data_IF_645708197569
#
_entry.id   IF_645708197569
#
_cell.length_a   1.000
_cell.length_b   1.000
_cell.length_c   1.000
_cell.angle_alpha   90.00
_cell.angle_beta   90.00
_cell.angle_gamma   90.00
#
_symmetry.space_group_name_H-M   'P 1'
#
loop_
_entity.id
_entity.type
_entity.pdbx_description
1 polymer ?
#
# COMPACT_ATOMS: atom_id res chain seq x y z
N UNK A 1 -13.53 46.01 -30.38
CA UNK A 1 -12.32 46.06 -29.17
C UNK A 1 -11.98 47.14 -27.98
N UNK A 2 -12.10 46.65 -26.68
CA UNK A 2 -11.33 46.21 -26.26
C UNK A 2 -11.33 44.72 -25.54
N UNK A 3 -9.87 44.16 -25.13
CA UNK A 3 -9.55 42.83 -24.55
C UNK A 3 -9.57 42.58 -23.42
N UNK A 4 -9.67 41.50 -23.09
CA UNK A 4 -9.32 41.42 -21.51
C UNK A 4 -10.21 40.76 -20.35
N UNK A 5 -10.39 39.58 -20.58
CA UNK A 5 -10.55 38.59 -19.87
C UNK A 5 -9.22 37.25 -19.73
N UNK A 6 -8.48 37.50 -19.26
CA UNK A 6 -7.13 36.24 -18.86
C UNK A 6 -8.24 35.20 -18.95
N UNK A 7 -8.28 34.46 -19.87
CA UNK A 7 -8.57 32.60 -19.91
C UNK A 7 -6.95 32.15 -19.55
N UNK A 8 -7.45 32.63 -17.58
CA UNK A 8 -6.47 31.81 -16.96
C UNK A 8 -7.13 30.27 -17.31
N UNK A 9 -6.29 29.33 -18.37
CA UNK A 9 -5.96 28.13 -17.84
C UNK A 9 -5.13 28.25 -17.35
N UNK A 10 -5.50 28.36 -15.98
CA UNK A 10 -4.38 27.70 -15.04
C UNK A 10 -4.16 26.44 -15.04
N UNK A 11 -3.20 25.28 -15.33
CA UNK A 11 -3.55 23.95 -15.01
C UNK A 11 -3.82 24.10 -13.78
N UNK A 12 -4.76 22.85 -13.38
CA UNK A 12 -5.47 23.23 -11.71
C UNK A 12 -4.58 22.71 -11.20
N UNK A 13 -3.39 22.25 -11.14
CA UNK A 13 -1.89 21.45 -10.74
C UNK A 13 -1.10 22.81 -9.87
N UNK A 14 -1.20 23.98 -10.16
CA UNK A 14 -0.51 25.14 -9.45
C UNK A 14 -0.32 24.53 -7.72
N UNK A 15 0.59 24.69 -7.84
CA UNK A 15 1.38 24.25 -6.35
C UNK A 15 0.65 25.63 -5.17
N UNK A 16 -0.42 26.09 -5.49
CA UNK A 16 -1.28 26.43 -4.43
C UNK A 16 -1.76 25.56 -3.07
N UNK A 17 -1.59 25.57 -1.88
CA UNK A 17 -1.64 24.92 -0.84
C UNK A 17 -3.16 24.57 -1.33
N UNK A 18 -3.26 22.99 -1.55
CA UNK A 18 -4.94 22.26 -1.86
C UNK A 18 -5.97 22.94 -0.33
N UNK A 19 -6.75 23.73 -0.31
CA UNK A 19 -7.54 23.98 0.90
C UNK A 19 -7.73 22.50 1.28
N UNK A 20 -7.36 22.12 2.53
CA UNK A 20 -7.26 20.79 3.51
C UNK A 20 -8.39 21.07 3.98
N UNK A 21 -9.57 20.31 3.90
CA UNK A 21 -10.86 20.13 4.81
C UNK A 21 -10.09 19.12 5.96
N UNK A 22 -9.84 19.74 6.85
CA UNK A 22 -8.88 19.26 7.99
C UNK A 22 -9.16 17.76 8.88
N UNK A 23 -10.40 17.70 9.06
CA UNK A 23 -10.58 16.39 9.45
C UNK A 23 -10.42 15.06 8.71
N UNK A 24 -10.64 15.67 7.27
CA UNK A 24 -10.83 14.47 6.18
C UNK A 24 -9.30 14.13 5.74
N UNK A 25 -8.66 14.90 5.48
CA UNK A 25 -7.08 14.86 5.32
C UNK A 25 -6.38 13.94 6.52
N UNK A 26 -6.36 14.27 7.83
CA UNK A 26 -5.61 14.16 8.76
C UNK A 26 -6.07 12.69 8.74
N UNK A 27 -8.09 11.86 8.52
CA UNK A 27 -7.52 10.46 8.57
C UNK A 27 -7.29 10.02 7.59
N UNK A 28 -7.05 10.10 5.92
CA UNK A 28 -6.28 9.71 4.79
C UNK A 28 -4.57 9.77 5.74
N UNK A 29 -4.36 10.90 5.62
CA UNK A 29 -2.73 10.41 6.36
C UNK A 29 -2.55 9.72 7.71
N UNK A 30 -3.72 9.52 8.75
CA UNK A 30 -2.80 8.60 9.63
C UNK A 30 -3.07 6.83 8.93
N UNK A 31 -4.37 6.81 8.23
CA UNK A 31 -4.18 5.19 7.61
C UNK A 31 -3.05 5.60 6.59
N UNK A 32 -2.56 6.08 5.68
CA UNK A 32 -1.44 6.32 5.52
C UNK A 32 -0.42 6.06 6.40
N UNK A 33 0.23 6.64 7.24
CA UNK A 33 1.36 6.07 8.00
C UNK A 33 1.19 4.79 9.09
N UNK A 34 -0.68 4.73 9.50
CA UNK A 34 -0.42 3.20 10.03
C UNK A 34 0.01 2.21 8.74
N UNK A 35 -0.39 2.61 7.53
CA UNK A 35 -0.03 1.48 6.08
C UNK A 35 1.45 1.40 6.49
N UNK A 36 2.46 2.63 6.37
CA UNK A 36 3.85 2.52 6.37
C UNK A 36 4.08 1.92 7.24
N UNK A 37 3.57 1.72 8.76
CA UNK A 37 3.96 1.22 9.62
C UNK A 37 3.54 -0.61 9.74
N UNK A 38 2.81 -0.99 9.24
CA UNK A 38 2.76 -2.25 9.02
C UNK A 38 3.40 -3.26 7.87
N UNK A 39 3.69 -2.13 6.36
CA UNK A 39 4.49 -2.57 5.73
C UNK A 39 6.22 -2.59 6.42
N UNK A 40 6.45 -1.88 7.03
CA UNK A 40 7.51 -1.77 7.97
C UNK A 40 8.19 -3.20 8.74
N UNK A 41 6.78 -3.08 9.52
CA UNK A 41 6.74 -4.57 10.37
C UNK A 41 7.04 -5.94 9.44
N UNK A 42 6.18 -5.96 8.43
CA UNK A 42 6.42 -7.10 7.77
C UNK A 42 7.54 -7.45 6.90
N UNK A 43 8.45 -5.98 6.36
CA UNK A 43 9.85 -6.19 5.93
C UNK A 43 11.06 -6.22 6.87
N UNK A 44 10.77 -5.88 8.30
CA UNK A 44 11.43 -6.15 8.96
C UNK A 44 11.01 -7.90 9.51
N UNK A 45 10.04 -8.24 9.81
CA UNK A 45 10.44 -10.00 9.96
C UNK A 45 10.23 -10.75 8.89
N UNK A 46 10.64 -10.25 7.60
CA UNK A 46 10.51 -11.54 6.43
C UNK A 46 12.40 -10.84 6.17
N UNK A 47 12.66 -9.93 6.41
CA UNK A 47 14.26 -9.29 6.29
C UNK A 47 14.77 -10.13 7.18
N UNK A 48 14.18 -10.53 8.72
CA UNK A 48 14.84 -11.05 9.81
C UNK A 48 14.93 -12.67 9.29
N UNK A 49 14.32 -13.24 8.99
CA UNK A 49 13.55 -14.72 8.22
C UNK A 49 14.83 -14.74 7.21
N UNK A 50 15.15 -14.35 6.52
CA UNK A 50 15.56 -14.29 4.93
C UNK A 50 16.95 -15.16 5.26
N UNK A 51 18.11 -14.94 5.90
CA UNK A 51 19.33 -14.96 6.06
C UNK A 51 18.76 -16.10 7.04
N UNK A 52 18.08 -16.80 7.77
CA UNK A 52 17.48 -18.26 8.46
C UNK A 52 17.12 -19.27 7.34
N UNK A 53 16.72 -18.49 6.23
CA UNK A 53 15.88 -19.81 5.38
C UNK A 53 17.37 -20.24 4.72
N UNK A 54 18.42 -19.20 4.20
CA UNK A 54 19.64 -19.71 3.71
C UNK A 54 20.50 -20.48 4.50
N UNK A 55 20.76 -19.83 5.76
CA UNK A 55 22.07 -20.14 6.18
C UNK A 55 21.75 -21.00 7.42
N UNK A 56 20.71 -21.70 7.50
CA UNK A 56 20.40 -22.40 8.67
C UNK A 56 20.52 -24.35 8.09
N UNK A 57 20.53 -24.36 7.22
CA UNK A 57 20.29 -25.90 7.00
C UNK A 57 18.78 -26.21 6.88
N UNK A 58 17.94 -25.18 7.53
CA UNK A 58 16.22 -25.37 7.76
C UNK A 58 15.82 -24.76 6.36
N UNK A 59 16.96 -24.55 5.57
CA UNK A 59 16.24 -24.63 3.98
C UNK A 59 15.32 -25.38 3.69
N UNK A 60 14.03 -25.15 3.47
CA UNK A 60 13.00 -25.65 2.80
C UNK A 60 13.95 -25.65 1.21
N UNK A 61 14.33 -27.06 1.30
CA UNK A 61 15.72 -27.60 0.23
C UNK A 61 14.63 -27.41 -1.04
N UNK A 62 14.96 -26.24 -1.91
CA UNK A 62 14.38 -25.89 -3.15
C UNK A 62 12.85 -26.09 -2.97
N UNK A 63 11.90 -25.26 -1.98
CA UNK A 63 10.56 -25.36 -1.56
C UNK A 63 10.13 -23.90 -2.76
N UNK A 64 8.93 -23.85 -3.10
CA UNK A 64 8.87 -22.16 -3.21
C UNK A 64 8.44 -21.52 -2.24
N UNK A 65 8.26 -21.77 -0.36
CA UNK A 65 8.06 -20.69 0.34
C UNK A 65 9.42 -20.12 0.35
N UNK A 66 10.39 -20.18 -0.19
CA UNK A 66 11.64 -19.47 0.23
C UNK A 66 11.53 -18.19 -0.69
N UNK A 67 11.48 -18.74 -1.63
CA UNK A 67 11.13 -17.64 -3.20
C UNK A 67 9.65 -16.90 -2.90
N UNK A 68 8.77 -17.30 -2.50
CA UNK A 68 7.48 -16.77 -1.89
C UNK A 68 8.23 -15.52 -0.80
N UNK A 69 8.71 -15.83 0.48
CA UNK A 69 9.15 -14.88 1.71
C UNK A 69 9.68 -14.28 0.70
N UNK A 70 10.78 -14.37 0.13
CA UNK A 70 11.31 -13.12 -0.55
C UNK A 70 10.21 -12.35 -1.56
N UNK A 71 9.23 -12.39 -2.13
CA UNK A 71 8.25 -12.01 -2.82
C UNK A 71 7.67 -11.17 -1.74
N UNK A 72 7.05 -11.62 -1.24
CA UNK A 72 6.65 -10.69 0.25
C UNK A 72 7.39 -9.77 0.44
N UNK A 73 8.46 -10.48 0.60
CA UNK A 73 9.97 -8.98 1.50
C UNK A 73 9.84 -7.70 0.41
N UNK A 74 9.78 -8.07 -1.37
CA UNK A 74 9.89 -7.15 -2.09
C UNK A 74 8.16 -6.42 -2.15
N UNK A 75 7.19 -6.65 -2.04
CA UNK A 75 6.05 -6.55 -2.02
C UNK A 75 5.41 -5.80 -0.85
N UNK A 76 6.56 -6.10 0.42
CA UNK A 76 6.04 -5.15 1.52
C UNK A 76 7.21 -3.82 1.27
N UNK A 77 8.32 -3.93 0.92
CA UNK A 77 9.15 -2.76 0.67
C UNK A 77 8.59 -2.01 -0.31
N UNK A 78 8.13 -2.39 -1.77
CA UNK A 78 7.36 -1.96 -2.49
C UNK A 78 6.24 -1.02 -1.65
N UNK A 79 5.07 -1.34 -0.75
CA UNK A 79 4.39 -0.52 -0.52
C UNK A 79 5.00 0.01 0.93
N UNK A 80 6.26 0.17 1.23
CA UNK A 80 6.61 0.75 2.13
C UNK A 80 7.46 2.20 1.49
N UNK A 81 7.81 1.55 0.21
CA UNK A 81 8.94 2.63 0.06
C UNK A 81 7.47 4.12 -1.07
N UNK A 82 6.37 3.16 -1.38
CA UNK A 82 5.33 3.95 -2.19
C UNK A 82 4.56 4.99 -0.78
N UNK A 83 4.39 4.10 0.26
CA UNK A 83 3.51 5.56 0.97
C UNK A 83 4.83 6.31 2.09
N UNK A 84 5.77 5.95 2.13
CA UNK A 84 6.54 6.96 2.59
C UNK A 84 7.19 8.10 1.49
N UNK A 85 7.33 7.90 0.15
CA UNK A 85 7.35 8.86 -0.48
C UNK A 85 5.88 9.73 -0.67
N UNK A 86 4.93 9.27 -0.35
CA UNK A 86 3.57 9.70 -0.60
C UNK A 86 3.12 11.02 0.39
N UNK A 87 3.96 10.09 1.71
CA UNK A 87 3.88 11.15 2.95
C UNK A 87 4.72 12.10 3.09
N UNK A 88 6.06 12.07 1.84
CA UNK A 88 7.73 12.84 1.83
C UNK A 88 7.16 13.98 1.34
N UNK A 89 6.67 13.46 -0.19
CA UNK A 89 6.08 14.28 -1.07
C UNK A 89 4.81 14.95 -0.11
N UNK A 90 3.79 15.20 0.22
CA UNK A 90 2.75 15.78 1.02
C UNK A 90 2.56 16.53 1.80
N UNK A 91 3.87 15.62 3.02
CA UNK A 91 3.99 16.46 4.15
C UNK A 91 5.15 17.32 4.34
N UNK A 92 6.12 17.07 3.72
CA UNK A 92 7.67 17.88 3.71
C UNK A 92 7.55 18.65 2.59
N UNK A 93 7.36 18.21 1.44
CA UNK A 93 7.62 19.28 0.38
C UNK A 93 5.63 20.44 -0.13
N UNK A 94 4.82 19.76 0.58
CA UNK A 94 3.77 20.26 1.06
C UNK A 94 3.58 20.24 -1.34
N UNK A 95 3.35 19.04 -1.38
CA UNK A 95 3.29 19.46 -2.84
C UNK A 95 1.94 18.40 -3.28
N UNK A 96 1.17 18.51 -4.57
CA UNK A 96 0.04 17.66 -4.44
C UNK A 96 0.61 16.75 -5.68
N UNK A 97 0.03 15.26 -5.30
CA UNK A 97 0.13 14.09 -5.99
C UNK A 97 -1.04 14.27 -6.98
N UNK A 98 -0.70 13.58 -7.98
CA UNK A 98 -1.90 13.61 -9.23
C UNK A 98 -2.32 12.49 -8.80
N UNK A 99 -3.97 12.65 -8.18
CA UNK A 99 -4.78 11.53 -7.81
C UNK A 99 -4.85 10.49 -8.66
N UNK A 100 -4.85 10.21 -9.99
CA UNK A 100 -4.52 9.17 -10.33
C UNK A 100 -3.49 8.79 -9.93
N UNK A 101 -2.21 9.48 -10.07
CA UNK A 101 -1.17 7.96 -9.37
C UNK A 101 -1.15 7.62 -8.30
N UNK A 102 -1.82 8.35 -7.47
CA UNK A 102 -1.99 8.16 -5.90
C UNK A 102 -3.01 6.49 -5.85
N UNK A 103 -3.89 6.63 -6.67
CA UNK A 103 -4.79 5.42 -7.15
C UNK A 103 -4.51 3.99 -7.97
N UNK A 104 -3.76 4.50 -8.76
CA UNK A 104 -2.57 3.30 -9.74
C UNK A 104 -1.98 2.44 -8.43
N UNK A 105 -0.57 3.63 -7.88
CA UNK A 105 -0.41 2.71 -6.94
C UNK A 105 -0.35 2.07 -5.73
N UNK A 106 -1.69 2.87 -5.06
CA UNK A 106 -2.22 2.37 -3.92
C UNK A 106 -3.24 1.07 -4.33
N UNK A 107 -3.29 0.77 -5.67
CA UNK A 107 -4.00 -0.52 -6.16
C UNK A 107 -2.89 -1.76 -6.55
N UNK A 108 -1.91 -1.17 -7.22
CA UNK A 108 -0.58 -2.04 -7.38
C UNK A 108 0.05 -2.45 -6.06
N UNK A 109 -0.21 -1.66 -4.79
CA UNK A 109 0.33 -2.21 -3.33
C UNK A 109 -0.67 -3.54 -2.93
N UNK A 110 -2.16 -2.59 -3.05
CA UNK A 110 -2.79 -3.93 -2.54
C UNK A 110 -2.54 -4.89 -3.74
N UNK A 111 -2.76 -5.15 -4.69
CA UNK A 111 -2.71 -6.16 -5.83
C UNK A 111 -1.55 -7.18 -5.19
N UNK A 112 0.02 -6.64 -5.45
CA UNK A 112 0.88 -7.40 -4.69
C UNK A 112 1.11 -8.00 -3.62
N UNK A 113 0.61 -6.76 -2.99
CA UNK A 113 1.50 -7.45 -1.47
C UNK A 113 -0.52 -9.03 -0.75
N UNK A 114 -1.74 -8.63 -1.87
CA UNK A 114 -2.40 -9.64 -1.38
C UNK A 114 -2.67 -10.91 -2.10
N UNK A 115 -1.82 -10.55 -3.55
CA UNK A 115 -1.28 -12.19 -4.08
C UNK A 115 -0.53 -12.60 -3.40
N UNK A 116 0.90 -12.08 -3.02
CA UNK A 116 2.03 -12.76 -2.60
C UNK A 116 1.40 -13.33 -1.15
N UNK A 117 0.94 -12.75 -0.67
CA UNK A 117 0.25 -13.13 1.18
C UNK A 117 -0.52 -14.64 0.64
N UNK A 118 -1.43 -14.39 -0.16
CA UNK A 118 -2.61 -15.36 -0.30
C UNK A 118 -1.96 -16.62 -1.08
N UNK A 119 -0.70 -16.98 -1.76
CA UNK A 119 -0.02 -17.48 -2.48
C UNK A 119 0.97 -18.24 -0.91
N UNK A 120 1.38 -17.02 -0.29
CA UNK A 120 2.19 -17.42 0.42
C UNK A 120 1.59 -18.60 2.03
N UNK A 121 0.47 -18.09 2.38
CA UNK A 121 -0.90 -19.03 2.68
C UNK A 121 -0.83 -20.36 1.87
N UNK A 122 -0.87 -20.02 0.97
CA UNK A 122 -1.67 -21.47 0.21
C UNK A 122 -0.45 -22.43 0.42
N UNK A 123 0.73 -22.29 0.29
CA UNK A 123 1.87 -22.83 0.40
C UNK A 123 2.76 -23.37 1.66
N UNK A 124 1.75 -22.36 2.81
CA UNK A 124 2.50 -22.77 4.25
C UNK A 124 1.59 -24.03 4.33
N UNK A 125 0.07 -23.36 4.24
CA UNK A 125 -0.79 -24.85 4.10
C UNK A 125 -0.41 -25.71 3.74
N UNK A 126 0.67 -26.13 2.45
CA UNK A 126 0.28 -27.36 2.15
C UNK A 126 2.00 -28.07 2.74
N UNK A 127 2.46 -27.19 3.12
CA UNK A 127 4.14 -27.29 3.05
C UNK A 127 3.65 -28.34 4.74
N UNK A 128 2.78 -27.17 5.74
CA UNK A 128 3.20 -27.33 7.24
C UNK A 128 1.91 -28.61 7.57
N UNK A 129 1.43 -29.39 6.85
CA UNK A 129 0.00 -29.93 7.48
C UNK A 129 -0.68 -29.90 8.43
N UNK A 130 -0.70 -28.83 8.99
CA UNK A 130 -1.25 -27.85 10.70
C UNK A 130 -1.82 -29.33 11.04
N UNK A 131 -2.73 -30.59 11.08
CA UNK A 131 -2.52 -31.90 11.20
C UNK A 131 -1.57 -32.20 12.02
N UNK A 132 -0.06 -32.13 11.97
CA UNK A 132 0.84 -32.98 12.50
C UNK A 132 2.17 -32.10 13.18
N UNK A 133 1.84 -31.26 14.17
CA UNK A 133 3.15 -30.09 14.96
C UNK A 133 4.44 -31.29 15.29
N UNK A 134 4.36 -32.62 14.69
CA UNK A 134 5.19 -33.62 16.18
C UNK A 134 6.43 -33.67 15.28
N UNK A 135 6.68 -33.86 13.80
CA UNK A 135 7.79 -34.54 12.81
C UNK A 135 8.37 -33.39 12.48
N UNK A 136 8.84 -32.34 12.69
CA UNK A 136 9.77 -31.16 11.97
C UNK A 136 9.73 -30.04 12.78
N UNK A 137 11.43 -30.29 12.99
CA UNK A 137 12.25 -29.06 13.63
C UNK A 137 12.53 -28.75 15.13
N UNK A 138 13.79 -28.71 15.68
CA UNK A 138 14.17 -28.24 16.65
C UNK A 138 13.44 -26.63 16.83
N UNK A 139 13.90 -26.02 18.47
CA UNK A 139 12.99 -25.24 18.69
C UNK A 139 12.75 -23.72 17.33
N UNK A 140 14.46 -23.71 17.30
CA UNK A 140 14.31 -22.21 16.40
C UNK A 140 13.67 -22.66 14.95
N UNK A 141 13.38 -23.64 14.50
CA UNK A 141 12.14 -23.86 13.19
C UNK A 141 10.91 -23.33 13.69
N UNK A 142 10.70 -23.89 14.40
CA UNK A 142 8.89 -23.37 15.21
C UNK A 142 8.87 -21.84 15.36
N UNK A 143 10.37 -21.27 15.72
CA UNK A 143 10.05 -19.87 15.48
C UNK A 143 10.02 -19.00 14.46
N UNK A 144 11.06 -19.55 13.66
CA UNK A 144 11.17 -18.81 11.88
C UNK A 144 9.58 -18.81 11.82
N UNK A 145 9.03 -20.18 11.31
CA UNK A 145 7.06 -19.85 11.27
C UNK A 145 6.25 -19.28 11.88
N UNK A 146 6.57 -19.17 13.41
CA UNK A 146 5.67 -18.07 13.79
C UNK A 146 5.99 -16.61 13.57
N UNK A 147 7.21 -15.92 13.24
CA UNK A 147 7.87 -14.83 13.15
C UNK A 147 6.99 -14.73 11.51
N UNK A 148 7.09 -15.39 10.29
CA UNK A 148 6.31 -15.23 8.99
C UNK A 148 4.77 -15.12 9.10
N UNK A 149 4.40 -16.58 9.76
CA UNK A 149 2.53 -16.56 9.68
C UNK A 149 2.47 -15.06 10.36
N UNK A 150 3.12 -14.58 11.29
CA UNK A 150 2.72 -13.08 11.91
C UNK A 150 3.23 -11.94 10.99
N UNK A 151 4.14 -11.98 10.21
CA UNK A 151 4.32 -10.54 9.16
C UNK A 151 3.20 -11.14 7.71
N UNK A 152 2.89 -12.40 7.26
CA UNK A 152 2.39 -12.62 6.06
C UNK A 152 0.60 -11.78 7.24
N UNK A 153 0.01 -11.76 8.23
CA UNK A 153 -1.17 -11.63 8.53
C UNK A 153 -0.37 -9.90 8.54
N UNK A 154 0.11 -9.19 9.11
CA UNK A 154 0.68 -7.75 9.23
C UNK A 154 0.74 -7.17 7.78
N UNK A 155 1.39 -8.12 6.53
CA UNK A 155 0.98 -7.29 5.45
C UNK A 155 -0.08 -7.76 4.51
N UNK A 156 -1.17 -8.77 4.94
CA UNK A 156 -2.30 -9.09 4.82
C UNK A 156 -3.35 -7.80 5.12
N UNK A 157 -3.34 -7.04 6.69
CA UNK A 157 -3.99 -6.08 6.96
C UNK A 157 -3.00 -4.61 6.03
N UNK A 158 -1.98 -4.61 5.79
CA UNK A 158 -1.46 -3.54 4.49
C UNK A 158 -2.45 -3.83 3.60
N UNK A 159 -2.48 -4.55 3.06
CA UNK A 159 -3.20 -4.24 1.55
C UNK A 159 -4.93 -4.20 2.00
N UNK A 160 -4.99 -4.41 2.87
CA UNK A 160 -6.39 -4.16 3.23
C UNK A 160 -6.50 -2.62 3.36
N UNK A 161 -5.50 -1.70 4.17
CA UNK A 161 -5.28 -0.42 4.22
C UNK A 161 -5.06 0.20 2.74
N UNK A 162 -4.28 -0.12 2.26
CA UNK A 162 -4.35 0.01 1.09
C UNK A 162 -5.14 0.04 -0.25
N UNK A 163 -6.06 -0.93 0.03
CA UNK A 163 -7.19 -1.10 -0.75
C UNK A 163 -8.54 0.07 -0.35
N UNK A 164 -8.57 0.42 1.26
CA UNK A 164 -9.01 1.38 2.24
C UNK A 164 -8.89 2.59 1.44
N UNK A 165 -7.68 2.93 0.88
CA UNK A 165 -6.88 4.04 0.47
C UNK A 165 -7.21 4.36 -0.95
N UNK A 166 -7.33 3.23 -1.33
CA UNK A 166 -7.51 2.92 -3.54
C UNK A 166 -9.43 3.26 -3.50
N UNK A 167 -10.09 3.06 -2.49
CA UNK A 167 -11.80 3.26 -2.21
C UNK A 167 -11.92 4.84 -2.04
N UNK A 168 -10.79 5.02 -1.41
CA UNK A 168 -10.96 6.86 -1.13
C UNK A 168 -10.78 7.65 -1.43
N UNK A 169 -9.50 7.37 -2.71
CA UNK A 169 -9.08 8.06 -3.83
C UNK A 169 -10.05 8.20 -4.92
N UNK A 170 -10.85 6.70 -5.19
CA UNK A 170 -11.88 6.87 -6.02
C UNK A 170 -13.08 7.24 -6.08
N UNK A 171 -13.22 7.31 -4.55
CA UNK A 171 -14.37 8.26 -3.86
C UNK A 171 -14.31 9.89 -4.73
N UNK A 172 -13.27 10.38 -4.07
CA UNK A 172 -12.46 11.74 -3.79
C UNK A 172 -12.70 12.47 -5.49
N UNK A 173 -11.71 11.45 -6.41
CA UNK A 173 -11.86 11.57 -7.96
C UNK A 173 -13.26 11.67 -8.13
N UNK A 174 -13.96 10.82 -7.98
CA UNK A 174 -15.71 10.45 -8.38
C UNK A 174 -16.21 11.93 -8.06
N UNK A 175 -16.89 12.33 -6.38
CA UNK A 175 -17.45 13.98 -5.76
C UNK A 175 -16.86 14.87 -6.88
N UNK A 176 -15.33 15.04 -6.96
CA UNK A 176 -14.55 16.05 -7.94
C UNK A 176 -15.51 16.03 -9.60
N UNK A 177 -15.43 14.82 -9.97
CA UNK A 177 -16.04 15.03 -11.25
C UNK A 177 -17.48 15.11 -11.14
N UNK A 178 -18.47 15.06 -10.10
CA UNK A 178 -19.69 15.73 -9.99
C UNK A 178 -19.82 17.35 -9.80
N UNK A 179 -18.56 17.73 -9.37
CA UNK A 179 -18.99 18.73 -9.05
C UNK A 179 -18.87 19.58 -10.14
N UNK A 180 -17.41 19.64 -10.92
CA UNK A 180 -17.28 19.87 -12.32
C UNK A 180 -17.83 20.27 -12.86
N UNK A 181 -19.03 19.21 -13.43
CA UNK A 181 -20.38 19.10 -14.11
C UNK A 181 -21.15 20.06 -13.64
N UNK A 182 -21.44 20.02 -12.65
CA UNK A 182 -22.64 20.94 -11.88
C UNK A 182 -22.33 22.05 -12.15
N UNK A 183 -20.84 22.81 -11.83
CA UNK A 183 -20.28 24.31 -11.99
C UNK A 183 -20.55 24.69 -13.56
N UNK A 184 -20.13 23.85 -14.58
CA UNK A 184 -20.21 23.95 -16.23
C UNK A 184 -21.42 24.07 -16.04
N UNK A 185 -22.93 23.74 -16.03
CA UNK A 185 -23.89 23.51 -16.09
C UNK A 185 -24.37 24.83 -15.70
N UNK A 186 -24.08 25.13 -14.38
CA UNK A 186 -24.39 26.86 -13.75
C UNK A 186 -23.98 27.68 -14.80
N UNK A 187 -22.73 28.12 -15.00
CA UNK A 187 -22.26 28.33 -15.99
C UNK A 187 -22.85 29.16 -17.79
N UNK A 188 -23.55 27.75 -18.21
CA UNK A 188 -24.25 28.02 -19.10
C UNK A 188 -25.84 28.30 -18.97
N UNK A 189 -26.35 28.11 -17.62
CA UNK A 189 -27.37 28.54 -17.56
C UNK A 189 -27.65 29.78 -17.04
N UNK A 190 -26.31 30.76 -16.77
CA UNK A 190 -25.81 32.01 -16.44
C UNK A 190 -25.75 33.05 -17.22
N UNK A 191 -25.75 32.51 -18.88
CA UNK A 191 -25.31 33.65 -19.80
C UNK A 191 -26.46 33.29 -20.93
#
# INVERSE_FOLDING_TARGET
MPSNFYEQTTPAWCIEAVPRPHKRWLSFLSVRFVTVLFSLIGLICFAWGYPQQQDGGIAYGDGPTASLACSNLGTAAYGFAWSSIFILVVVIFNCAVHPGASITFDFLACAAQACTSVWYIYELEHYYDFRRPSSYGKGDEKKLVRVEAFATIVILLSAILYFVLFIWGCRICHVQRKRGIQNTKFVMESA
#
